data_IF_375587527454
#
_entry.id   IF_375587527454
#
_cell.length_a   1.000
_cell.length_b   1.000
_cell.length_c   1.000
_cell.angle_alpha   90.00
_cell.angle_beta   90.00
_cell.angle_gamma   90.00
#
_symmetry.space_group_name_H-M   'P 1'
#
loop_
_entity.id
_entity.type
_entity.pdbx_description
1 polymer ?
#
# COMPACT_ATOMS: atom_id res chain seq x y z
N UNK A 1 -52.98 -54.38 -1.15
CA UNK A 1 -51.73 -54.15 -0.33
C UNK A 1 -51.57 -52.39 -1.21
N UNK A 2 -51.50 -51.69 -1.09
CA UNK A 2 -51.13 -50.21 -1.13
C UNK A 2 -50.18 -49.45 -0.45
N UNK A 3 -49.39 -49.35 -1.06
CA UNK A 3 -48.13 -48.64 -0.29
C UNK A 3 -48.20 -46.67 -0.86
N UNK A 4 -48.02 -46.06 -0.04
CA UNK A 4 -48.43 -44.64 0.07
C UNK A 4 -47.06 -43.75 -0.35
N UNK A 5 -47.65 -43.08 -1.68
CA UNK A 5 -46.38 -42.29 -2.32
C UNK A 5 -45.96 -41.04 -1.35
N UNK A 6 -44.19 -40.77 -1.70
CA UNK A 6 -43.98 -40.06 -0.59
C UNK A 6 -43.62 -38.60 -1.58
N UNK A 7 -44.79 -37.82 -1.19
CA UNK A 7 -44.49 -36.32 -1.41
C UNK A 7 -43.34 -35.31 -0.91
N UNK A 8 -42.49 -34.74 -1.62
CA UNK A 8 -41.71 -34.12 -1.23
C UNK A 8 -40.71 -33.43 -2.43
N UNK A 9 -41.46 -32.20 -3.07
CA UNK A 9 -41.09 -31.29 -3.76
C UNK A 9 -41.05 -30.15 -3.16
N UNK A 10 -40.39 -29.43 -2.65
CA UNK A 10 -40.24 -27.77 -2.47
C UNK A 10 -39.34 -27.77 -2.52
N UNK A 11 -38.81 -26.49 -3.49
CA UNK A 11 -37.74 -25.74 -3.63
C UNK A 11 -37.28 -24.81 -2.69
N UNK A 12 -36.15 -25.13 -2.31
CA UNK A 12 -35.78 -24.09 -1.06
C UNK A 12 -35.32 -23.02 -1.77
N UNK A 13 -35.50 -21.84 -1.56
CA UNK A 13 -34.68 -20.56 -2.07
C UNK A 13 -34.61 -19.99 -0.97
N UNK A 14 -33.07 -20.23 -0.42
CA UNK A 14 -32.58 -18.84 0.21
C UNK A 14 -31.14 -19.12 -0.35
N UNK A 15 -31.27 -18.45 -1.57
CA UNK A 15 -29.92 -18.06 -2.32
C UNK A 15 -29.42 -16.50 -1.26
N UNK A 16 -28.86 -16.48 0.37
CA UNK A 16 -28.05 -15.80 0.32
C UNK A 16 -26.20 -15.53 0.05
N UNK A 17 -26.09 -14.88 -1.37
CA UNK A 17 -24.98 -14.51 -1.67
C UNK A 17 -23.72 -13.56 -0.51
N UNK A 18 -23.70 -14.21 0.37
CA UNK A 18 -22.39 -13.98 0.89
C UNK A 18 -20.95 -14.16 -0.20
N UNK A 19 -21.02 -12.79 -0.05
CA UNK A 19 -19.57 -12.68 -1.03
C UNK A 19 -18.51 -12.76 0.31
N UNK A 20 -17.91 -13.49 0.01
CA UNK A 20 -16.70 -13.85 1.07
C UNK A 20 -15.57 -13.18 0.90
N UNK A 21 -15.73 -12.09 1.87
CA UNK A 21 -14.68 -11.23 1.74
C UNK A 21 -13.10 -12.08 2.47
N UNK A 22 -12.21 -12.50 0.92
CA UNK A 22 -11.02 -12.66 1.76
C UNK A 22 -10.40 -11.77 2.18
N UNK A 23 -10.15 -12.31 3.82
CA UNK A 23 -9.37 -11.42 4.25
C UNK A 23 -7.62 -11.72 4.06
N UNK A 24 -7.28 -10.58 3.16
CA UNK A 24 -5.78 -10.43 3.43
C UNK A 24 -4.96 -11.09 3.93
N UNK A 25 -4.19 -11.90 3.49
CA UNK A 25 -2.92 -12.57 4.49
C UNK A 25 -1.99 -12.15 4.49
N UNK A 26 -1.46 -10.89 5.36
CA UNK A 26 0.18 -10.52 5.36
C UNK A 26 0.69 -11.37 5.44
N UNK A 27 2.05 -11.93 4.67
CA UNK A 27 2.98 -12.98 5.04
C UNK A 27 4.02 -12.38 5.45
N UNK A 28 4.27 -11.29 5.44
CA UNK A 28 5.39 -10.72 6.24
C UNK A 28 5.78 -10.92 7.92
N UNK A 29 6.83 -10.48 8.58
CA UNK A 29 7.26 -10.03 9.56
C UNK A 29 6.61 -8.82 10.80
N UNK A 30 5.30 -9.43 11.25
CA UNK A 30 4.41 -8.51 12.38
C UNK A 30 5.05 -7.90 13.42
N UNK A 31 6.41 -8.32 13.95
CA UNK A 31 7.26 -8.14 15.32
C UNK A 31 8.88 -8.28 15.30
N UNK A 32 9.88 -7.64 15.39
CA UNK A 32 10.99 -7.90 15.60
C UNK A 32 12.09 -7.96 17.18
N UNK A 33 12.77 -7.42 17.07
CA UNK A 33 13.15 -7.01 18.44
C UNK A 33 12.67 -6.49 19.10
N UNK A 34 12.29 -6.21 20.93
CA UNK A 34 11.99 -5.31 21.78
C UNK A 34 11.88 -4.16 21.31
N UNK A 35 10.91 -3.74 21.55
CA UNK A 35 11.24 -1.56 21.19
C UNK A 35 11.88 -1.06 22.47
N UNK A 36 12.33 0.17 22.70
CA UNK A 36 13.25 0.72 23.60
C UNK A 36 11.79 1.48 24.20
N UNK A 37 11.84 1.76 25.62
CA UNK A 37 10.63 2.38 26.54
C UNK A 37 10.03 3.58 25.52
N UNK A 38 11.23 4.75 25.09
CA UNK A 38 10.36 5.58 24.20
C UNK A 38 9.39 5.18 22.88
N UNK A 39 10.02 4.20 21.83
CA UNK A 39 9.10 3.64 21.31
C UNK A 39 8.06 2.60 21.86
N UNK A 40 7.85 2.44 23.03
CA UNK A 40 6.64 1.76 23.54
C UNK A 40 6.31 2.55 23.76
N UNK A 41 6.72 3.45 24.36
CA UNK A 41 5.50 4.86 24.84
C UNK A 41 4.85 5.89 23.61
N UNK A 42 5.26 6.00 22.28
CA UNK A 42 5.26 6.12 21.36
C UNK A 42 4.14 5.54 20.40
N UNK A 43 3.90 3.84 20.89
CA UNK A 43 3.08 3.35 20.21
C UNK A 43 1.74 3.10 21.35
N UNK A 44 1.96 2.97 22.13
CA UNK A 44 1.10 3.19 23.27
C UNK A 44 0.06 4.92 22.65
N UNK A 45 0.80 6.05 22.83
CA UNK A 45 -0.09 7.32 23.18
C UNK A 45 0.35 7.99 22.32
N UNK A 46 1.07 7.86 20.62
CA UNK A 46 1.20 8.79 19.85
C UNK A 46 0.33 8.27 18.42
N UNK A 47 0.75 6.62 18.71
CA UNK A 47 -0.10 5.90 17.53
C UNK A 47 -1.62 6.01 17.12
N UNK A 48 -2.66 5.99 18.47
CA UNK A 48 -3.64 6.05 18.24
C UNK A 48 -4.02 7.47 17.79
N UNK A 49 -3.36 8.53 18.11
CA UNK A 49 -4.21 9.87 17.24
C UNK A 49 -3.41 9.84 16.06
N UNK A 50 -2.39 9.09 15.23
CA UNK A 50 -2.18 9.08 13.85
C UNK A 50 -2.87 7.86 13.14
N UNK A 51 -3.86 6.89 14.11
CA UNK A 51 -4.27 5.81 13.45
C UNK A 51 -5.58 5.32 12.57
N UNK A 52 -5.61 5.33 11.46
CA UNK A 52 -6.88 5.06 11.07
C UNK A 52 -7.42 3.87 11.17
N UNK A 53 -8.83 4.09 11.10
CA UNK A 53 -9.29 2.93 12.35
C UNK A 53 -10.40 2.68 10.50
N UNK A 54 -9.97 1.64 10.01
CA UNK A 54 -10.65 0.89 9.07
C UNK A 54 -11.76 0.10 9.46
N UNK A 55 -12.31 -0.21 10.56
CA UNK A 55 -13.69 -0.69 10.99
C UNK A 55 -14.70 0.45 11.19
N UNK A 56 -14.13 1.88 10.95
CA UNK A 56 -15.28 2.84 10.84
C UNK A 56 -15.55 3.14 9.12
N UNK A 57 -16.85 3.55 9.21
CA UNK A 57 -16.78 3.72 7.50
C UNK A 57 -15.88 4.67 7.23
N UNK A 58 -15.44 5.03 5.95
CA UNK A 58 -14.87 5.38 5.14
C UNK A 58 -14.96 6.68 4.97
N UNK A 59 -14.46 7.73 5.52
CA UNK A 59 -15.18 9.88 5.06
C UNK A 59 -15.19 9.11 3.66
N UNK A 60 -16.16 10.73 3.29
CA UNK A 60 -16.53 10.76 1.45
C UNK A 60 -15.16 11.31 1.01
N UNK A 61 -14.35 12.19 1.81
CA UNK A 61 -13.51 13.00 1.63
C UNK A 61 -12.54 12.44 2.47
N UNK A 62 -11.54 12.13 1.70
CA UNK A 62 -9.91 11.23 2.82
C UNK A 62 -9.22 12.38 3.47
N UNK A 63 -9.73 13.96 2.78
CA UNK A 63 -8.64 15.61 3.33
C UNK A 63 -9.14 15.72 4.33
N UNK A 64 -10.77 14.97 5.04
CA UNK A 64 -11.12 15.46 6.56
C UNK A 64 -9.96 14.85 7.54
N UNK A 65 -9.38 13.77 7.13
CA UNK A 65 -8.74 13.04 8.12
C UNK A 65 -7.72 13.90 8.57
N UNK A 66 -7.03 14.82 8.12
CA UNK A 66 -6.03 15.92 8.32
C UNK A 66 -6.53 17.19 8.54
N UNK A 67 -6.00 17.67 9.49
CA UNK A 67 -5.85 19.17 9.90
C UNK A 67 -4.54 19.95 9.64
N UNK A 68 -4.46 21.12 9.22
CA UNK A 68 -5.83 21.85 8.29
C UNK A 68 -5.56 20.81 6.86
N UNK A 69 -6.82 21.33 6.27
CA UNK A 69 -6.94 20.64 5.06
C UNK A 69 -5.92 20.49 4.08
N UNK A 70 -5.49 19.41 3.70
CA UNK A 70 -4.82 19.24 2.68
C UNK A 70 -5.04 19.00 1.24
N UNK A 71 -4.15 19.16 0.58
CA UNK A 71 -4.43 19.43 -1.58
C UNK A 71 -4.85 18.48 -2.10
N UNK A 72 -3.86 17.00 -1.70
CA UNK A 72 -3.95 15.70 -2.02
C UNK A 72 -3.71 15.06 -0.86
N UNK A 73 -3.39 13.34 -1.42
CA UNK A 73 -3.41 12.53 -0.15
C UNK A 73 -2.25 11.23 -1.56
N UNK A 74 -1.47 10.86 -0.82
CA UNK A 74 -0.43 10.45 -1.28
C UNK A 74 -0.45 8.47 -0.13
N UNK A 75 -0.32 7.67 -0.85
CA UNK A 75 -0.48 6.46 0.10
C UNK A 75 0.83 5.77 -0.25
N UNK A 76 2.05 5.30 0.99
CA UNK A 76 2.91 4.54 0.61
C UNK A 76 3.05 3.38 1.34
N UNK A 77 2.95 2.36 0.43
CA UNK A 77 2.47 0.85 0.89
C UNK A 77 3.69 0.32 1.67
N UNK A 78 4.01 -0.30 2.51
CA UNK A 78 5.13 -1.51 3.32
C UNK A 78 6.50 -0.11 3.62
N UNK A 79 6.19 0.89 4.39
CA UNK A 79 7.11 2.13 4.35
C UNK A 79 8.12 1.14 5.58
N UNK A 80 8.45 0.41 5.90
CA UNK A 80 9.52 -0.16 6.48
C UNK A 80 10.21 0.62 7.79
N UNK A 81 11.25 1.60 7.51
CA UNK A 81 12.00 2.81 8.30
C UNK A 81 10.88 3.76 8.03
N UNK A 82 10.16 4.12 7.09
CA UNK A 82 9.68 5.41 6.96
C UNK A 82 10.72 6.79 6.51
N UNK A 83 11.98 5.90 6.07
CA UNK A 83 12.56 7.45 5.91
C UNK A 83 11.91 8.33 4.52
N UNK A 84 11.51 7.56 3.66
CA UNK A 84 10.85 8.12 2.39
C UNK A 84 9.90 9.00 2.60
N UNK A 85 8.76 8.33 3.39
CA UNK A 85 7.51 8.82 3.45
C UNK A 85 7.51 9.93 4.86
N UNK A 86 9.00 10.01 5.55
CA UNK A 86 9.33 10.95 6.09
C UNK A 86 9.77 12.01 5.16
N UNK A 87 10.46 11.62 4.58
CA UNK A 87 11.53 12.62 3.56
C UNK A 87 10.42 13.39 2.86
N UNK A 88 9.46 12.90 2.45
CA UNK A 88 8.22 13.39 1.37
C UNK A 88 7.37 14.34 2.26
N UNK A 89 6.76 14.11 3.17
CA UNK A 89 6.08 15.02 3.95
C UNK A 89 6.52 16.02 4.98
N UNK A 90 7.88 15.92 4.45
CA UNK A 90 8.69 17.27 4.86
C UNK A 90 8.32 18.45 3.70
N UNK A 91 9.08 17.52 2.72
CA UNK A 91 9.10 18.35 1.39
C UNK A 91 7.46 18.90 0.88
N UNK A 92 6.78 18.34 1.35
CA UNK A 92 5.08 19.02 0.73
C UNK A 92 4.11 18.57 1.88
N UNK A 93 3.77 19.74 2.75
CA UNK A 93 3.27 19.80 3.40
C UNK A 93 2.06 20.14 3.54
N UNK A 94 1.61 20.44 2.43
CA UNK A 94 0.43 20.76 2.08
C UNK A 94 -0.52 19.23 1.48
N UNK A 95 0.19 18.45 1.00
CA UNK A 95 -0.37 16.98 0.96
C UNK A 95 -0.05 16.14 2.02
N UNK A 96 -1.50 15.40 2.23
CA UNK A 96 -1.40 14.45 3.48
C UNK A 96 -0.42 13.00 2.79
N UNK A 97 -0.18 12.48 4.00
CA UNK A 97 0.29 11.26 3.57
C UNK A 97 0.01 10.03 4.00
N UNK A 98 -0.46 8.53 3.86
CA UNK A 98 -0.62 7.72 4.42
C UNK A 98 0.18 6.66 4.52
N UNK A 99 0.73 6.44 5.92
CA UNK A 99 1.71 4.99 5.63
C UNK A 99 1.03 3.87 6.09
N UNK A 100 1.17 2.95 5.39
CA UNK A 100 0.77 1.68 5.43
C UNK A 100 1.98 0.35 5.71
N UNK A 101 2.12 -0.28 7.06
CA UNK A 101 2.87 -0.43 7.61
C UNK A 101 2.39 -1.87 8.85
N UNK A 102 2.43 -3.43 8.41
CA UNK A 102 2.16 -3.97 9.25
C UNK A 102 3.44 -4.45 10.53
N UNK A 103 4.21 -3.62 10.29
CA UNK A 103 5.47 -4.47 10.89
C UNK A 103 6.01 -2.65 12.66
N UNK A 104 5.17 -3.59 13.27
CA UNK A 104 5.73 -2.98 14.67
C UNK A 104 6.80 -2.24 15.23
N UNK A 105 7.96 -2.81 14.78
CA UNK A 105 9.30 -2.00 14.34
C UNK A 105 9.62 -0.57 13.67
N UNK A 106 8.84 -1.22 12.25
CA UNK A 106 8.65 0.23 11.48
C UNK A 106 8.19 0.71 11.88
N UNK A 107 6.63 0.76 12.08
CA UNK A 107 5.31 1.61 12.67
C UNK A 107 6.52 2.32 14.17
N UNK A 108 7.00 1.71 14.96
CA UNK A 108 7.66 2.73 15.78
C UNK A 108 8.98 3.65 15.67
N UNK A 109 9.36 3.54 14.51
CA UNK A 109 10.59 4.10 13.75
C UNK A 109 10.29 5.49 13.38
N UNK A 110 9.00 5.17 12.60
CA UNK A 110 7.98 6.26 11.67
C UNK A 110 7.48 6.94 12.74
N UNK A 111 7.08 6.64 14.74
CA UNK A 111 6.53 7.32 14.66
C UNK A 111 7.92 8.12 15.84
N UNK A 112 8.74 7.87 16.10
CA UNK A 112 9.90 8.65 16.12
C UNK A 112 10.29 9.90 15.52
N UNK A 113 10.39 9.35 14.12
CA UNK A 113 10.56 10.15 13.14
C UNK A 113 9.80 11.56 13.17
N UNK A 114 8.26 11.27 13.40
CA UNK A 114 7.15 11.96 13.29
C UNK A 114 7.28 12.97 14.61
N UNK A 115 7.56 12.30 15.50
CA UNK A 115 8.06 12.98 16.33
C UNK A 115 8.91 14.48 16.69
N UNK A 116 10.08 14.11 16.38
CA UNK A 116 11.50 14.38 16.19
C UNK A 116 11.28 15.96 15.01
N UNK A 117 10.59 15.38 14.17
CA UNK A 117 10.50 16.22 13.13
C UNK A 117 9.20 17.49 13.21
N UNK A 118 8.23 17.01 14.10
CA UNK A 118 6.66 17.78 14.08
C UNK A 118 5.98 17.21 12.67
N UNK A 119 5.94 15.88 12.76
CA UNK A 119 5.06 16.04 10.97
C UNK A 119 3.64 15.80 11.46
N UNK A 120 3.03 16.61 10.71
CA UNK A 120 1.62 17.43 10.84
C UNK A 120 0.57 16.32 10.09
N UNK A 121 1.30 16.02 9.21
CA UNK A 121 0.31 16.20 7.82
C UNK A 121 0.23 14.54 7.12
N UNK A 122 0.66 13.54 8.61
CA UNK A 122 0.86 12.32 8.54
C UNK A 122 -0.38 11.63 9.02
N UNK A 123 -1.05 10.26 8.45
CA UNK A 123 -1.70 8.99 9.40
C UNK A 123 -1.43 7.88 9.04
N UNK A 124 -1.43 6.66 10.27
CA UNK A 124 -0.85 5.31 9.91
C UNK A 124 -1.15 4.80 9.75
N UNK A 125 -1.66 3.20 9.30
CA UNK A 125 -1.92 1.98 9.06
C UNK A 125 -1.58 0.91 9.25
N UNK A 126 -1.73 0.30 10.61
CA UNK A 126 -0.47 -1.02 11.30
C UNK A 126 -1.48 -2.04 10.77
N UNK A 127 -1.86 -2.15 9.59
CA UNK A 127 -2.66 -3.79 9.14
C UNK A 127 -2.39 -3.81 7.40
N UNK A 128 -2.80 -4.98 6.54
CA UNK A 128 -2.60 -5.49 5.68
C UNK A 128 -3.24 -4.13 4.70
N UNK A 129 -2.27 -4.01 3.60
CA UNK A 129 -2.21 -2.39 2.79
C UNK A 129 -3.81 -3.04 1.55
N UNK A 130 -3.95 -4.79 1.71
CA UNK A 130 -5.19 -5.14 1.00
C UNK A 130 -6.57 -4.27 1.21
N UNK A 131 -6.64 -4.35 2.95
CA UNK A 131 -7.72 -4.11 3.80
C UNK A 131 -7.50 -2.72 3.35
N UNK A 132 -6.84 -1.51 3.88
CA UNK A 132 -6.75 -0.49 3.75
C UNK A 132 -7.00 -0.12 2.30
N UNK A 133 -6.95 -0.93 0.95
CA UNK A 133 -7.17 -0.17 -0.14
C UNK A 133 -8.97 -0.70 -0.37
N UNK A 134 -9.40 -1.49 0.13
CA UNK A 134 -11.10 -1.73 0.07
C UNK A 134 -11.14 -0.74 0.62
N UNK A 135 -10.93 -0.07 1.95
CA UNK A 135 -11.47 0.61 2.97
C UNK A 135 -11.65 2.56 2.32
N UNK A 136 -10.34 2.77 1.33
CA UNK A 136 -10.55 3.66 1.20
C UNK A 136 -11.40 3.96 -0.19
N UNK A 137 -11.69 4.84 -0.14
CA UNK A 137 -12.81 5.50 -1.32
C UNK A 137 -12.25 5.34 -2.37
N UNK A 138 -12.73 5.35 -3.51
CA UNK A 138 -12.48 5.58 -5.31
C UNK A 138 -12.07 6.95 -5.66
N UNK A 139 -11.34 7.08 -6.47
CA UNK A 139 -10.48 8.40 -7.04
C UNK A 139 -10.33 9.40 -5.80
N UNK A 140 -9.57 8.74 -4.60
CA UNK A 140 -9.26 9.47 -3.69
C UNK A 140 -7.96 9.97 -3.21
N UNK A 141 -7.19 9.17 -4.17
CA UNK A 141 -5.65 9.10 -3.57
C UNK A 141 -5.06 9.51 -5.28
N UNK A 142 -4.20 10.87 -5.00
CA UNK A 142 -2.86 11.54 -5.91
C UNK A 142 -1.77 10.74 -6.30
N UNK A 143 -1.41 9.73 -5.46
CA UNK A 143 0.09 8.97 -5.77
C UNK A 143 -0.26 7.60 -4.82
N UNK A 144 0.32 6.20 -5.02
CA UNK A 144 0.72 5.21 -4.38
C UNK A 144 2.22 4.92 -4.40
N UNK A 145 2.94 5.00 -3.72
CA UNK A 145 4.48 4.42 -3.72
C UNK A 145 4.60 2.97 -2.59
N UNK A 146 5.03 1.74 -3.78
CA UNK A 146 5.59 1.04 -3.22
C UNK A 146 6.93 0.70 -3.64
N UNK A 147 7.70 0.86 -2.29
CA UNK A 147 9.30 1.15 -2.35
C UNK A 147 9.97 0.16 -1.54
N UNK A 148 10.59 -0.88 -2.25
CA UNK A 148 11.52 -2.32 -2.01
C UNK A 148 10.48 -3.27 -1.33
N UNK A 149 9.71 -3.35 -1.77
CA UNK A 149 8.73 -4.29 -1.26
C UNK A 149 9.28 -5.93 -1.13
N UNK A 150 8.84 -6.64 -0.37
CA UNK A 150 9.04 -7.67 -0.06
C UNK A 150 9.46 -8.83 -1.45
N UNK A 151 10.58 -9.20 -2.03
CA UNK A 151 10.62 -9.78 -3.34
C UNK A 151 10.28 -11.30 -3.46
N UNK A 152 9.70 -11.90 -2.34
CA UNK A 152 9.36 -12.97 -2.07
C UNK A 152 10.18 -13.89 -3.15
N UNK A 153 11.74 -14.13 -3.55
CA UNK A 153 12.39 -14.73 -4.29
C UNK A 153 12.12 -16.35 -4.52
N UNK A 154 11.58 -17.17 -3.95
CA UNK A 154 10.80 -18.44 -4.35
C UNK A 154 9.78 -18.29 -4.97
N UNK A 155 9.48 -19.32 -6.34
CA UNK A 155 8.38 -19.33 -7.17
C UNK A 155 7.33 -20.09 -6.36
N UNK A 156 7.13 -20.75 -5.31
CA UNK A 156 5.80 -20.92 -4.66
C UNK A 156 5.25 -19.58 -3.57
N UNK A 157 6.41 -18.76 -3.69
CA UNK A 157 5.87 -17.50 -2.50
C UNK A 157 5.54 -16.72 -3.59
N UNK A 158 5.36 -16.36 -5.21
CA UNK A 158 5.29 -15.17 -6.04
C UNK A 158 3.55 -14.65 -5.28
N UNK A 159 2.56 -15.55 -4.91
CA UNK A 159 1.29 -15.27 -4.45
C UNK A 159 1.45 -14.46 -3.47
N UNK A 160 2.41 -14.17 -2.88
CA UNK A 160 2.89 -13.54 -1.26
C UNK A 160 3.44 -11.67 -1.70
N UNK A 161 3.94 -11.66 -3.02
CA UNK A 161 4.16 -10.55 -3.59
C UNK A 161 2.87 -10.05 -3.47
N UNK A 162 3.13 -8.44 -3.49
CA UNK A 162 1.90 -7.41 -3.20
C UNK A 162 1.47 -7.01 -4.53
N UNK A 163 2.17 -7.33 -5.56
CA UNK A 163 1.88 -6.69 -7.15
C UNK A 163 1.09 -8.06 -7.10
N UNK A 164 -0.49 -7.73 -7.73
CA UNK A 164 -1.12 -8.94 -8.42
C UNK A 164 -2.24 -8.41 -9.39
N UNK A 165 -3.27 -9.05 -9.90
CA UNK A 165 -4.49 -8.24 -10.51
C UNK A 165 -5.18 -7.65 -9.50
N UNK A 166 -5.40 -8.51 -8.84
CA UNK A 166 -6.39 -8.12 -7.21
C UNK A 166 -5.75 -6.47 -6.95
N UNK A 167 -4.85 -6.55 -6.44
CA UNK A 167 -3.82 -5.05 -6.04
C UNK A 167 -3.96 -4.57 -6.83
N UNK A 168 -3.26 -4.57 -8.09
CA UNK A 168 -3.48 -3.12 -8.85
C UNK A 168 -4.48 -3.11 -9.43
N UNK A 169 -6.12 -4.01 -9.45
CA UNK A 169 -7.31 -3.21 -9.77
C UNK A 169 -7.92 -2.42 -8.71
N UNK A 170 -7.18 -2.73 -7.30
CA UNK A 170 -7.89 -2.23 -6.13
C UNK A 170 -6.59 -0.64 -6.18
N UNK A 171 -5.55 -0.56 -6.67
CA UNK A 171 -4.87 0.76 -7.01
C UNK A 171 -5.36 1.76 -7.95
N UNK A 172 -5.56 0.88 -9.10
CA UNK A 172 -6.86 1.58 -10.16
C UNK A 172 -8.13 2.17 -9.20
N UNK A 173 -8.73 1.64 -8.49
CA UNK A 173 -10.56 2.10 -8.22
C UNK A 173 -9.67 3.52 -7.39
N UNK A 174 -8.66 3.32 -5.80
CA UNK A 174 -8.08 4.56 -5.38
C UNK A 174 -7.72 5.27 -6.12
N UNK A 175 -6.84 5.40 -6.97
CA UNK A 175 -6.54 6.57 -7.46
C UNK A 175 -7.08 7.15 -8.41
N UNK A 176 -6.51 8.53 -8.57
CA UNK A 176 -7.46 9.61 -9.21
C UNK A 176 -7.15 9.38 -10.87
N UNK A 177 -7.66 9.81 -11.85
CA UNK A 177 -7.44 9.73 -12.75
C UNK A 177 -6.24 10.35 -13.07
N UNK A 178 -5.06 10.22 -14.18
CA UNK A 178 -3.81 10.83 -14.14
C UNK A 178 -2.92 10.82 -13.33
N UNK A 179 -3.53 10.36 -12.36
CA UNK A 179 -2.31 9.71 -10.76
C UNK A 179 -1.82 8.69 -10.64
N UNK A 180 -0.31 8.54 -10.25
CA UNK A 180 0.88 8.02 -9.97
C UNK A 180 0.86 6.68 -9.43
N UNK A 181 1.04 5.78 -9.92
CA UNK A 181 1.56 4.17 -9.27
C UNK A 181 3.25 4.37 -9.50
N UNK A 182 4.20 4.39 -8.26
CA UNK A 182 5.65 4.82 -8.18
C UNK A 182 6.08 3.39 -7.64
N UNK A 183 6.50 2.72 -8.51
CA UNK A 183 7.44 1.38 -7.90
C UNK A 183 9.00 1.47 -7.69
N UNK A 184 9.63 1.06 -6.83
CA UNK A 184 11.13 1.15 -6.71
C UNK A 184 11.72 0.00 -6.67
N UNK A 185 12.45 -1.55 -6.93
CA UNK A 185 12.85 -2.61 -6.69
C UNK A 185 14.23 -3.04 -7.36
N UNK A 186 15.05 -3.90 -6.25
CA UNK A 186 16.56 -4.10 -6.73
C UNK A 186 16.70 -5.47 -7.05
N UNK A 187 15.45 -5.96 -7.79
CA UNK A 187 15.23 -7.54 -7.91
C UNK A 187 14.25 -7.47 -8.84
N UNK A 188 15.04 -8.18 -10.16
CA UNK A 188 15.08 -7.73 -12.09
C UNK A 188 13.72 -8.70 -11.94
N UNK A 189 13.39 -9.85 -11.25
CA UNK A 189 12.35 -10.76 -11.74
C UNK A 189 11.10 -10.39 -10.49
N UNK A 190 11.35 -9.95 -9.40
CA UNK A 190 9.89 -8.86 -9.33
C UNK A 190 9.47 -7.68 -9.86
N UNK A 191 10.83 -6.71 -10.22
CA UNK A 191 10.52 -5.85 -11.55
C UNK A 191 10.09 -6.16 -12.77
N UNK A 192 10.15 -7.63 -13.20
CA UNK A 192 9.66 -8.09 -14.52
C UNK A 192 8.29 -8.41 -14.29
N UNK A 193 8.16 -9.01 -12.72
CA UNK A 193 6.78 -9.57 -12.75
C UNK A 193 5.91 -8.05 -12.75
N UNK A 194 6.19 -6.95 -12.14
CA UNK A 194 5.50 -5.81 -12.01
C UNK A 194 5.06 -5.20 -13.41
N UNK A 195 5.93 -5.63 -14.20
CA UNK A 195 5.84 -4.85 -15.58
C UNK A 195 4.42 -5.85 -16.59
N UNK A 196 5.06 -7.08 -15.93
CA UNK A 196 3.58 -7.81 -16.45
C UNK A 196 2.23 -7.93 -16.01
N UNK A 197 2.25 -7.21 -14.56
CA UNK A 197 0.80 -6.95 -13.64
C UNK A 197 0.01 -5.79 -14.22
N UNK A 198 1.25 -4.96 -14.28
CA UNK A 198 0.72 -3.35 -15.05
C UNK A 198 0.73 -3.44 -16.76
N UNK A 199 1.37 -4.00 -17.76
CA UNK A 199 0.57 -4.10 -18.88
C UNK A 199 -0.21 -4.73 -19.23
N UNK A 200 -0.77 -5.85 -18.48
CA UNK A 200 -2.13 -6.60 -18.70
C UNK A 200 -3.31 -6.04 -17.79
N UNK A 201 -3.36 -4.62 -17.61
CA UNK A 201 -4.25 -3.25 -16.53
C UNK A 201 -4.30 -2.37 -17.47
N UNK A 202 -5.89 -2.66 -18.25
CA UNK A 202 -6.05 -0.90 -18.97
C UNK A 202 -6.08 0.13 -18.80
N UNK A 203 -6.24 0.14 -17.00
CA UNK A 203 -5.47 1.25 -16.07
C UNK A 203 -4.65 2.13 -15.60
N UNK A 204 -3.60 1.30 -16.32
CA UNK A 204 -2.69 1.82 -16.38
C UNK A 204 -1.35 2.12 -17.84
N UNK A 205 -0.61 3.09 -17.62
CA UNK A 205 0.17 3.62 -18.58
C UNK A 205 1.78 3.67 -18.24
N UNK A 206 2.67 2.63 -18.21
CA UNK A 206 4.03 2.74 -18.05
C UNK A 206 4.85 4.44 -18.91
N UNK A 207 5.15 4.93 -18.19
CA UNK A 207 5.41 6.28 -18.63
C UNK A 207 6.85 6.26 -19.17
N UNK A 208 7.80 5.24 -19.03
CA UNK A 208 8.89 5.01 -19.76
C UNK A 208 8.62 5.12 -21.73
N UNK A 209 9.66 5.70 -21.69
CA UNK A 209 9.86 6.40 -23.30
C UNK A 209 11.45 5.42 -24.06
N UNK A 210 12.35 5.74 -22.62
CA UNK A 210 13.67 5.96 -22.78
C UNK A 210 14.18 4.95 -21.13
N UNK A 211 15.65 4.04 -21.72
CA UNK A 211 16.07 3.22 -20.27
C UNK A 211 16.96 4.35 -19.42
N UNK A 212 16.97 5.30 -19.22
CA UNK A 212 17.34 6.56 -18.23
C UNK A 212 15.67 6.88 -17.27
N UNK A 213 14.87 6.37 -17.98
CA UNK A 213 13.39 6.82 -17.34
C UNK A 213 12.98 5.95 -16.06
N UNK A 214 13.69 4.37 -16.42
CA UNK A 214 13.57 3.64 -15.06
C UNK A 214 14.38 3.30 -14.01
N UNK A 215 15.54 4.02 -15.07
CA UNK A 215 16.98 3.76 -14.47
C UNK A 215 17.55 3.62 -13.64
N UNK A 216 17.20 5.36 -13.90
CA UNK A 216 17.30 6.47 -12.45
C UNK A 216 16.59 7.16 -11.68
N UNK A 217 16.46 7.38 -10.57
CA UNK A 217 15.59 8.08 -9.77
C UNK A 217 15.34 8.42 -10.13
N UNK A 218 14.03 9.36 -9.99
CA UNK A 218 13.15 10.58 -9.93
C UNK A 218 13.81 11.54 -9.16
N UNK A 219 14.11 13.14 -9.51
CA UNK A 219 14.43 14.01 -8.68
C UNK A 219 14.32 14.37 -7.60
N UNK A 220 13.16 14.11 -7.04
CA UNK A 220 12.22 14.24 -5.68
C UNK A 220 12.79 12.66 -4.74
N UNK A 221 13.15 11.27 -5.43
CA UNK A 221 13.61 10.74 -4.61
C UNK A 221 14.79 10.32 -3.53
N UNK A 222 14.00 9.97 -2.55
CA UNK A 222 14.50 9.67 -1.10
C UNK A 222 15.30 8.24 -1.40
N UNK A 223 16.57 8.39 -0.66
CA UNK A 223 17.10 7.03 -0.98
C UNK A 223 16.78 6.50 0.39
N UNK A 224 16.12 5.08 0.00
CA UNK A 224 16.04 4.17 1.96
C UNK A 224 17.17 3.40 2.26
N UNK A 225 17.05 2.95 3.37
CA UNK A 225 17.92 1.84 3.71
C UNK A 225 18.24 0.71 2.98
N UNK A 226 17.05 0.32 2.26
CA UNK A 226 17.10 -0.92 1.46
C UNK A 226 18.01 -0.77 0.17
N UNK A 227 17.27 0.82 -0.68
CA UNK A 227 18.13 1.24 -1.74
C UNK A 227 19.99 1.17 -1.65
N UNK A 228 20.03 1.75 -0.44
CA UNK A 228 21.63 1.62 -0.21
C UNK A 228 22.50 0.43 0.33
N UNK A 229 21.14 -0.74 0.83
CA UNK A 229 22.02 -2.06 1.21
C UNK A 229 21.93 -2.21 -0.41
N UNK A 230 20.91 -2.29 -1.60
CA UNK A 230 21.34 -2.91 -2.96
C UNK A 230 22.58 -1.94 -3.75
N UNK A 231 22.68 -1.01 -3.53
CA UNK A 231 23.68 -0.84 -3.89
C UNK A 231 25.39 -0.94 -3.33
N UNK A 232 25.11 -1.35 -2.18
CA UNK A 232 26.14 -2.04 -1.43
C UNK A 232 26.62 -3.35 -1.98
N UNK A 233 25.70 -4.03 -2.12
CA UNK A 233 25.66 -5.19 -3.05
C UNK A 233 25.67 -5.59 -4.16
N UNK A 234 26.29 -4.16 -4.85
CA UNK A 234 26.24 -4.08 -6.29
C UNK A 234 25.14 -4.27 -6.93
N UNK A 235 23.57 -4.53 -6.33
CA UNK A 235 22.31 -4.25 -7.28
C UNK A 235 22.01 -3.32 -8.04
N UNK A 236 21.40 -2.66 -8.84
CA UNK A 236 20.54 -1.24 -9.41
C UNK A 236 18.86 -1.73 -9.16
N UNK A 237 18.67 -0.78 -8.23
CA UNK A 237 17.12 -0.49 -8.64
C UNK A 237 16.63 0.10 -10.07
N UNK A 238 15.05 -0.58 -9.94
CA UNK A 238 14.56 0.02 -11.07
C UNK A 238 13.57 0.88 -10.43
N UNK A 239 12.99 1.94 -11.39
CA UNK A 239 12.33 3.20 -10.31
C UNK A 239 11.27 3.46 -11.87
N UNK A 240 10.01 2.49 -11.51
CA UNK A 240 8.73 2.41 -12.34
C UNK A 240 7.85 3.13 -12.24
N UNK A 241 7.47 4.18 -13.24
CA UNK A 241 6.72 5.04 -12.59
C UNK A 241 4.83 4.44 -13.76
N UNK A 242 4.00 4.75 -13.55
CA UNK A 242 2.79 4.37 -14.21
C UNK A 242 1.69 5.23 -14.02
N UNK A 243 1.19 5.88 -14.79
CA UNK A 243 0.14 7.04 -14.52
C UNK A 243 -1.43 6.31 -14.80
N UNK A 244 -2.37 6.07 -14.03
CA UNK A 244 -3.67 5.83 -14.38
C UNK A 244 -4.25 6.53 -15.07
N UNK A 245 -5.04 5.56 -16.57
CA UNK A 245 -5.87 6.45 -17.56
C UNK A 245 -6.88 6.79 -17.07
N UNK A 246 -7.08 7.97 -17.94
CA UNK A 246 -8.30 8.80 -17.77
C UNK A 246 -9.24 8.11 -18.47
N UNK A 247 -9.40 6.98 -18.93
CA UNK A 247 -10.42 6.08 -19.17
C UNK A 247 -12.07 6.36 -18.86
N UNK A 248 -13.04 6.61 -19.69
CA UNK A 248 -14.13 6.95 -19.31
C UNK A 248 -14.92 6.44 -19.00
#
# INVERSE_FOLDING_TARGET
MSSPVRDSDRPDVSGDGAVAQSRGSFFGRRKGHKLRAHQADLIENLLPHLSIDIAAPSPAELATLFAPKVEGIRLEIGFGGGEHLVAEAQAFPHIGFIGCEPYVNGMAKILTAIEANNIGNMKLFAGDAAELLAWTPAQSLSRIDLIHPDPWPKRRHWKRRFVQDATVAAMARVLKPGSEFRFVCDIDDYVAWTLRHLARSPDFIWTAEQASDWRLPWPDYTMTRYGRKAEREGRRAAYLRFVRTTSS
#
